data_IF_639945054564
#
_entry.id   IF_639945054564
#
_cell.length_a   1.000
_cell.length_b   1.000
_cell.length_c   1.000
_cell.angle_alpha   90.00
_cell.angle_beta   90.00
_cell.angle_gamma   90.00
#
_symmetry.space_group_name_H-M   'P 1'
#
loop_
_entity.id
_entity.type
_entity.pdbx_description
1 polymer ?
#
# COMPACT_ATOMS: atom_id res chain seq x y z
N UNK A 1 33.70 0.34 23.99
CA UNK A 1 32.06 0.04 24.02
C UNK A 1 31.37 -0.17 22.92
N UNK A 2 31.26 -1.38 22.07
CA UNK A 2 30.65 -1.68 20.83
C UNK A 2 29.21 -0.83 20.54
N UNK A 3 29.16 0.13 19.17
CA UNK A 3 27.97 0.62 18.91
C UNK A 3 27.11 0.00 19.22
N UNK A 4 26.29 -1.07 20.19
CA UNK A 4 25.23 -1.81 20.38
C UNK A 4 23.78 -1.46 19.91
N UNK A 5 23.92 0.15 19.61
CA UNK A 5 22.65 0.88 19.64
C UNK A 5 22.39 1.25 17.80
N UNK A 6 23.54 0.72 17.39
CA UNK A 6 23.45 0.59 15.42
C UNK A 6 22.63 -1.00 15.42
N UNK A 7 21.07 -1.17 15.43
CA UNK A 7 20.60 -2.26 14.80
C UNK A 7 21.25 -3.04 13.60
N UNK A 8 21.52 -1.97 12.76
CA UNK A 8 21.91 -2.66 10.90
C UNK A 8 23.77 -3.55 11.80
N UNK A 9 24.24 -2.54 11.83
CA UNK A 9 25.57 -3.18 12.53
C UNK A 9 25.83 -4.50 13.26
N UNK A 10 24.91 -4.35 14.58
CA UNK A 10 24.57 -5.56 15.41
C UNK A 10 24.05 -7.09 14.98
N UNK A 11 22.86 -6.49 14.09
CA UNK A 11 22.23 -7.58 13.41
C UNK A 11 23.44 -8.35 12.16
N UNK A 12 23.97 -7.28 11.52
CA UNK A 12 25.08 -8.29 10.28
C UNK A 12 25.80 -9.28 11.08
N UNK A 13 26.72 -8.17 12.18
CA UNK A 13 27.45 -8.90 13.11
C UNK A 13 26.97 -10.19 13.55
N UNK A 14 25.71 -10.48 14.17
CA UNK A 14 25.26 -11.50 14.99
C UNK A 14 25.37 -12.59 13.82
N UNK A 15 24.76 -11.94 12.62
CA UNK A 15 24.72 -12.93 11.38
C UNK A 15 25.84 -13.76 11.11
N UNK A 16 26.99 -12.71 10.86
CA UNK A 16 28.57 -13.28 10.28
C UNK A 16 28.92 -14.35 11.32
N UNK A 17 29.12 -13.61 12.79
CA UNK A 17 29.23 -14.30 14.43
C UNK A 17 28.65 -15.54 14.24
N UNK A 18 27.38 -16.16 13.73
CA UNK A 18 26.96 -16.94 13.91
C UNK A 18 26.93 -18.22 12.29
N UNK A 19 27.24 -17.72 11.38
CA UNK A 19 27.60 -18.52 10.68
C UNK A 19 28.82 -18.97 10.31
N UNK A 20 30.30 -18.18 11.27
CA UNK A 20 31.33 -18.26 10.72
C UNK A 20 31.92 -18.69 12.52
N UNK A 21 31.63 -17.99 13.46
CA UNK A 21 32.30 -18.55 14.90
C UNK A 21 31.85 -20.02 14.78
N UNK A 22 30.90 -20.44 14.98
CA UNK A 22 30.28 -21.70 15.49
C UNK A 22 31.57 -22.56 15.27
N UNK A 23 31.75 -23.06 13.64
CA UNK A 23 33.27 -23.82 13.72
C UNK A 23 34.53 -24.01 13.84
N UNK A 24 34.90 -22.53 14.34
CA UNK A 24 35.96 -21.65 15.20
C UNK A 24 36.19 -21.86 16.20
N UNK A 25 34.79 -21.66 17.10
CA UNK A 25 35.00 -21.49 18.23
C UNK A 25 33.89 -22.38 19.49
N UNK A 26 34.12 -23.03 20.37
CA UNK A 26 33.31 -24.00 20.69
C UNK A 26 32.31 -23.10 21.16
N UNK A 27 31.22 -24.47 21.36
CA UNK A 27 29.47 -23.90 21.42
C UNK A 27 28.83 -23.12 22.67
N UNK A 28 29.73 -23.01 23.52
CA UNK A 28 29.67 -22.22 24.45
C UNK A 28 30.46 -21.09 24.72
N UNK A 29 31.56 -21.00 23.98
CA UNK A 29 31.68 -19.59 23.88
C UNK A 29 31.02 -18.44 23.04
N UNK A 30 30.48 -19.29 21.99
CA UNK A 30 29.46 -18.26 20.92
C UNK A 30 27.81 -17.77 21.87
N UNK A 31 27.65 -19.16 22.55
CA UNK A 31 26.54 -18.48 23.23
C UNK A 31 26.83 -17.98 24.52
N UNK A 32 27.82 -17.38 25.23
CA UNK A 32 28.25 -16.68 26.09
C UNK A 32 28.53 -15.31 25.43
N UNK A 33 29.23 -14.95 24.61
CA UNK A 33 29.03 -13.67 23.83
C UNK A 33 27.72 -13.22 23.17
N UNK A 34 27.00 -14.54 22.86
CA UNK A 34 25.52 -13.91 22.02
C UNK A 34 24.80 -13.44 23.54
N UNK A 35 24.69 -13.58 24.57
CA UNK A 35 23.72 -13.60 25.72
C UNK A 35 24.30 -12.01 25.92
N UNK A 36 25.44 -11.93 25.94
CA UNK A 36 26.20 -10.76 26.15
C UNK A 36 25.93 -9.21 25.25
N UNK A 37 25.02 -9.77 23.95
CA UNK A 37 24.86 -8.87 23.18
C UNK A 37 23.64 -8.94 22.70
N UNK A 38 23.13 -10.33 22.88
CA UNK A 38 21.43 -10.27 22.88
C UNK A 38 20.48 -9.40 23.52
N UNK A 39 20.36 -9.31 24.25
CA UNK A 39 19.90 -8.52 25.42
C UNK A 39 19.99 -7.01 25.27
N UNK A 40 20.52 -6.19 25.07
CA UNK A 40 21.25 -5.01 24.94
C UNK A 40 20.61 -4.53 23.37
N UNK A 41 20.61 -5.67 22.43
CA UNK A 41 20.30 -5.42 21.09
C UNK A 41 18.84 -5.52 20.89
N UNK A 42 18.07 -6.14 21.56
CA UNK A 42 16.61 -6.19 21.27
C UNK A 42 15.89 -5.12 21.78
N UNK A 43 16.40 -4.79 22.95
CA UNK A 43 16.44 -3.80 23.96
C UNK A 43 16.39 -2.11 23.15
N UNK A 44 17.19 -2.13 22.33
CA UNK A 44 17.56 -1.00 21.47
C UNK A 44 17.14 -1.33 19.75
N UNK A 45 16.57 -2.46 19.73
CA UNK A 45 16.55 -3.00 18.25
C UNK A 45 15.61 -1.48 17.57
N UNK A 46 16.03 -0.74 16.78
CA UNK A 46 15.19 0.08 15.85
C UNK A 46 15.44 -0.19 14.31
N UNK A 47 15.30 -0.15 13.16
CA UNK A 47 15.33 -0.55 12.21
C UNK A 47 15.34 1.42 11.34
N UNK A 48 14.85 2.47 12.05
CA UNK A 48 14.32 3.41 11.60
C UNK A 48 14.88 4.86 11.48
N UNK A 49 16.25 4.73 12.73
CA UNK A 49 16.72 6.18 13.07
C UNK A 49 17.59 6.89 11.72
N UNK A 50 17.25 7.64 11.07
CA UNK A 50 18.10 8.66 10.68
C UNK A 50 19.48 9.02 11.28
N UNK A 51 19.97 8.73 11.65
CA UNK A 51 21.30 9.79 12.28
C UNK A 51 21.59 11.05 11.22
N UNK A 52 21.06 12.05 12.55
CA UNK A 52 20.98 13.13 12.27
C UNK A 52 22.41 13.65 11.13
N UNK A 53 22.71 13.42 9.97
CA UNK A 53 23.87 13.39 8.80
C UNK A 53 24.33 15.34 9.17
N UNK A 54 25.05 15.85 9.27
CA UNK A 54 25.12 17.46 9.42
C UNK A 54 24.94 17.51 7.70
N UNK A 55 24.51 18.96 7.52
CA UNK A 55 23.66 19.29 5.83
C UNK A 55 24.82 19.42 5.09
N UNK A 56 25.56 18.61 4.97
CA UNK A 56 26.32 18.74 3.91
C UNK A 56 25.38 19.53 2.63
N UNK A 57 25.51 20.82 1.81
CA UNK A 57 25.09 20.84 0.86
C UNK A 57 25.24 19.61 -0.34
N UNK A 58 24.74 19.33 -0.97
CA UNK A 58 24.21 18.07 -2.01
C UNK A 58 24.42 19.14 -3.00
N UNK A 59 24.97 18.82 -4.30
CA UNK A 59 24.61 18.94 -5.72
C UNK A 59 23.49 18.74 -6.48
N UNK A 60 23.14 18.95 -7.63
CA UNK A 60 21.99 18.28 -7.83
C UNK A 60 22.10 17.63 -8.67
N UNK A 61 23.53 16.82 -8.86
CA UNK A 61 23.49 15.90 -9.85
C UNK A 61 23.27 14.61 -9.17
N UNK A 62 23.30 15.14 -7.55
CA UNK A 62 23.92 13.42 -7.03
C UNK A 62 22.70 12.47 -6.74
N UNK A 63 21.68 13.05 -6.58
CA UNK A 63 20.44 12.76 -5.96
C UNK A 63 19.44 11.36 -6.57
N UNK A 64 20.18 10.97 -7.87
CA UNK A 64 19.66 9.87 -8.67
C UNK A 64 20.85 8.55 -8.13
N UNK A 65 21.99 9.00 -7.83
CA UNK A 65 22.93 7.96 -7.55
C UNK A 65 22.74 7.04 -6.16
N UNK A 66 21.79 8.39 -5.08
CA UNK A 66 21.78 7.53 -3.74
C UNK A 66 21.18 7.11 -3.58
N UNK A 67 19.53 6.67 -4.46
CA UNK A 67 18.24 5.92 -4.38
C UNK A 67 18.58 4.94 -4.75
N UNK A 68 19.51 4.18 -5.75
CA UNK A 68 19.59 3.36 -6.21
C UNK A 68 20.95 2.02 -5.43
N UNK A 69 21.75 3.24 -4.50
CA UNK A 69 22.32 2.47 -3.40
C UNK A 69 22.06 2.46 -2.20
N UNK A 70 20.86 2.82 -2.10
CA UNK A 70 20.18 2.77 -0.92
C UNK A 70 19.20 1.49 -0.44
N UNK A 71 18.43 1.11 -1.96
CA UNK A 71 17.34 -0.08 -2.20
C UNK A 71 18.32 -1.53 -2.01
N UNK A 72 19.67 -1.35 -2.60
CA UNK A 72 20.24 -2.80 -2.21
C UNK A 72 20.88 -2.87 -0.48
N UNK A 73 21.09 -1.98 0.09
CA UNK A 73 21.48 -1.81 1.58
C UNK A 73 20.20 -2.57 2.27
N UNK A 74 18.78 -1.99 2.10
CA UNK A 74 18.04 -2.22 2.28
C UNK A 74 17.49 -3.58 1.92
N UNK A 75 17.05 -4.11 0.97
CA UNK A 75 17.01 -5.52 0.40
C UNK A 75 17.78 -6.39 1.21
N UNK A 76 19.51 -5.91 1.54
CA UNK A 76 20.41 -6.94 2.27
C UNK A 76 20.14 -6.84 4.11
N UNK A 77 19.92 -5.74 4.58
CA UNK A 77 19.02 -5.67 5.84
C UNK A 77 17.87 -6.80 6.72
N UNK A 78 17.02 -7.04 5.47
CA UNK A 78 15.72 -7.60 5.08
C UNK A 78 16.54 -9.14 5.25
N UNK A 79 16.89 -9.38 4.28
CA UNK A 79 17.89 -11.07 4.34
C UNK A 79 18.53 -11.21 5.64
N UNK A 80 19.18 -10.14 5.86
CA UNK A 80 19.67 -10.79 7.25
C UNK A 80 19.46 -10.23 8.33
N UNK A 81 18.45 -9.75 8.33
CA UNK A 81 17.39 -9.89 9.47
C UNK A 81 16.32 -11.41 9.23
N UNK A 82 16.13 -12.27 8.22
CA UNK A 82 15.48 -13.32 8.02
C UNK A 82 16.57 -14.61 8.77
N UNK A 83 17.53 -14.26 7.94
CA UNK A 83 18.80 -15.50 8.09
C UNK A 83 19.26 -15.64 9.98
N UNK A 84 19.00 -14.32 10.64
CA UNK A 84 19.68 -14.54 11.82
C UNK A 84 17.96 -14.79 12.44
N UNK A 85 16.95 -14.70 12.41
CA UNK A 85 15.92 -14.84 12.79
C UNK A 85 16.05 -17.03 12.44
N UNK A 86 16.00 -17.26 11.48
CA UNK A 86 16.14 -18.34 11.13
C UNK A 86 17.42 -19.12 11.83
N UNK A 87 19.02 -18.75 11.40
CA UNK A 87 19.61 -19.41 12.38
C UNK A 87 19.98 -19.60 13.99
N UNK A 88 19.06 -18.29 14.87
CA UNK A 88 19.09 -18.61 15.56
C UNK A 88 18.17 -19.41 16.58
N UNK A 89 17.10 -19.81 15.92
CA UNK A 89 16.21 -20.43 15.86
C UNK A 89 16.20 -22.52 15.55
N UNK A 90 17.18 -22.20 14.49
CA UNK A 90 18.00 -23.77 14.08
C UNK A 90 19.18 -24.22 14.62
N UNK A 91 19.56 -23.33 15.37
CA UNK A 91 21.14 -23.88 16.14
C UNK A 91 21.12 -24.87 17.54
N UNK A 92 19.68 -24.42 17.82
CA UNK A 92 19.31 -24.47 19.12
C UNK A 92 19.74 -23.65 20.49
N UNK A 93 20.39 -22.52 19.88
CA UNK A 93 20.86 -21.28 20.70
C UNK A 93 20.09 -20.44 21.69
N UNK A 94 21.06 -20.54 23.03
CA UNK A 94 20.37 -20.07 24.21
C UNK A 94 19.42 -19.03 24.01
N UNK A 95 19.02 -18.04 23.29
CA UNK A 95 18.36 -17.22 23.41
C UNK A 95 16.89 -16.79 23.09
N UNK A 96 16.02 -15.81 23.56
CA UNK A 96 14.55 -16.14 23.38
C UNK A 96 14.44 -15.52 21.90
N UNK A 97 14.21 -15.96 20.89
CA UNK A 97 13.97 -15.85 19.64
C UNK A 97 12.68 -15.04 19.94
N UNK A 98 11.74 -15.14 20.70
CA UNK A 98 10.11 -14.56 20.59
C UNK A 98 10.65 -13.03 21.17
N UNK A 99 11.63 -12.88 21.70
CA UNK A 99 12.29 -11.42 22.39
C UNK A 99 12.21 -10.50 21.34
N UNK A 100 12.67 -10.98 19.84
CA UNK A 100 12.83 -10.08 19.02
C UNK A 100 12.40 -10.50 18.09
N UNK A 101 11.41 -11.16 18.11
CA UNK A 101 9.74 -11.07 17.40
C UNK A 101 9.04 -9.95 17.95
N UNK A 102 9.33 -9.97 18.92
CA UNK A 102 7.89 -8.65 19.90
C UNK A 102 8.87 -7.07 19.35
N UNK A 103 9.75 -7.40 19.45
CA UNK A 103 10.97 -6.43 18.95
C UNK A 103 10.95 -5.91 17.76
N UNK A 104 10.84 -6.41 16.86
CA UNK A 104 10.45 -6.32 15.58
C UNK A 104 9.19 -5.97 15.35
N UNK A 105 8.02 -6.92 16.07
CA UNK A 105 6.72 -6.24 16.35
C UNK A 105 6.15 -4.76 16.93
N UNK A 106 6.69 -4.11 17.62
CA UNK A 106 7.03 -3.26 18.24
C UNK A 106 7.03 -2.25 17.27
N UNK A 107 8.44 -2.13 16.63
CA UNK A 107 9.08 -1.16 16.20
C UNK A 107 8.05 -0.85 14.89
N UNK A 108 7.91 -1.93 14.36
CA UNK A 108 6.94 -2.07 12.94
C UNK A 108 5.86 -0.45 12.50
N UNK A 109 5.26 -0.31 13.79
CA UNK A 109 3.79 0.34 14.18
C UNK A 109 4.69 1.86 13.96
N UNK A 110 5.56 2.13 14.42
CA UNK A 110 6.90 3.29 13.98
C UNK A 110 7.50 3.38 12.43
N UNK A 111 8.09 2.43 12.07
CA UNK A 111 8.88 2.67 10.72
C UNK A 111 7.96 3.78 10.11
N UNK A 112 8.83 4.60 9.06
CA UNK A 112 8.04 5.05 7.86
C UNK A 112 7.72 3.79 7.18
N UNK A 113 6.99 4.53 5.76
CA UNK A 113 6.35 3.92 5.10
C UNK A 113 7.41 3.45 4.23
N UNK A 114 8.65 3.94 4.03
CA UNK A 114 9.73 3.62 2.67
C UNK A 114 10.52 2.75 3.32
N UNK A 115 10.52 2.48 4.47
CA UNK A 115 11.34 1.21 5.49
C UNK A 115 10.27 0.25 5.43
N UNK A 116 9.15 0.25 5.67
CA UNK A 116 8.16 -1.12 5.80
C UNK A 116 7.96 -1.41 4.24
N UNK A 117 8.04 -0.70 3.48
CA UNK A 117 8.13 -0.95 1.62
C UNK A 117 9.39 -2.04 1.51
N UNK A 118 10.47 -1.17 1.92
CA UNK A 118 11.90 -1.69 1.52
C UNK A 118 12.44 -2.66 1.85
N UNK A 119 12.34 -2.50 3.17
CA UNK A 119 12.93 -3.31 4.29
C UNK A 119 11.92 -4.80 5.33
N UNK A 120 10.51 -4.07 5.57
CA UNK A 120 9.81 -5.03 6.12
C UNK A 120 9.13 -5.91 5.53
N UNK A 121 8.53 -5.61 4.40
CA UNK A 121 7.90 -6.80 3.27
C UNK A 121 9.18 -7.40 2.81
N UNK A 122 10.08 -7.36 2.09
CA UNK A 122 11.00 -8.44 2.12
C UNK A 122 11.25 -9.39 2.99
N UNK A 123 11.53 -8.45 3.78
CA UNK A 123 11.98 -9.52 5.52
C UNK A 123 10.95 -10.58 5.75
N UNK A 124 9.31 -9.97 5.88
CA UNK A 124 8.28 -10.81 5.98
C UNK A 124 8.09 -12.03 5.31
N UNK A 125 9.07 -11.77 3.70
CA UNK A 125 8.58 -12.90 2.67
C UNK A 125 9.56 -13.41 2.94
N UNK A 126 11.43 -12.97 3.04
CA UNK A 126 12.45 -14.36 3.30
C UNK A 126 12.23 -15.17 4.58
N UNK A 127 11.44 -14.29 5.85
CA UNK A 127 11.66 -15.27 7.29
C UNK A 127 10.06 -16.36 7.02
N UNK A 128 9.43 -15.83 5.72
CA UNK A 128 8.41 -16.92 5.47
C UNK A 128 8.41 -18.19 5.63
N UNK A 129 9.20 -18.86 5.01
CA UNK A 129 9.45 -20.54 5.45
C UNK A 129 10.00 -20.88 6.54
N UNK A 130 10.61 -20.07 6.94
CA UNK A 130 11.19 -20.21 8.78
C UNK A 130 9.73 -20.35 9.20
N UNK A 131 9.08 -19.20 9.37
CA UNK A 131 7.88 -18.95 10.10
C UNK A 131 6.53 -20.24 9.49
N UNK A 132 6.42 -20.65 8.83
CA UNK A 132 6.04 -21.64 8.43
C UNK A 132 6.46 -23.11 9.25
N UNK A 133 7.84 -22.93 9.46
CA UNK A 133 7.91 -24.62 10.00
C UNK A 133 7.76 -24.02 11.72
N UNK A 134 7.82 -23.19 11.64
CA UNK A 134 8.38 -22.72 13.62
C UNK A 134 6.36 -22.72 13.97
N UNK A 135 5.48 -22.02 13.16
CA UNK A 135 4.22 -21.98 13.70
C UNK A 135 3.81 -22.87 14.03
N UNK A 136 4.02 -24.38 14.33
CA UNK A 136 3.67 -25.92 14.26
C UNK A 136 4.19 -25.85 15.75
N UNK A 137 4.98 -24.79 16.08
CA UNK A 137 5.58 -24.72 17.79
C UNK A 137 4.59 -23.74 18.27
N UNK A 138 4.08 -24.26 19.63
CA UNK A 138 3.14 -23.58 20.47
C UNK A 138 3.88 -22.28 20.79
N UNK A 139 4.96 -22.40 21.17
CA UNK A 139 5.78 -21.22 21.49
C UNK A 139 5.76 -19.67 20.43
N UNK A 140 5.59 -20.11 19.10
CA UNK A 140 6.09 -19.31 17.95
C UNK A 140 4.53 -18.84 17.29
N UNK A 141 3.91 -19.82 17.60
CA UNK A 141 2.41 -19.75 17.08
C UNK A 141 1.67 -18.13 17.18
N UNK A 142 1.40 -17.58 18.49
CA UNK A 142 1.16 -16.27 18.25
C UNK A 142 1.89 -15.22 17.93
N UNK A 143 3.03 -15.45 18.74
CA UNK A 143 3.84 -13.99 18.16
C UNK A 143 3.86 -13.88 16.69
N UNK A 144 4.53 -15.11 15.94
CA UNK A 144 4.62 -14.95 14.75
C UNK A 144 3.48 -14.42 14.08
N UNK A 145 2.30 -14.73 14.41
CA UNK A 145 1.11 -14.42 13.41
C UNK A 145 0.81 -12.92 13.70
N UNK A 146 0.63 -12.58 14.78
CA UNK A 146 0.81 -11.11 15.20
C UNK A 146 2.32 -9.96 15.03
N UNK A 147 2.88 -10.43 15.02
CA UNK A 147 4.36 -9.80 14.31
C UNK A 147 4.03 -9.55 12.27
N UNK A 148 3.53 -11.19 12.12
CA UNK A 148 3.02 -10.62 10.42
C UNK A 148 1.67 -10.06 10.55
N UNK A 149 0.78 -9.65 10.91
CA UNK A 149 -0.31 -9.46 11.19
C UNK A 149 -0.35 -7.73 10.92
N UNK A 150 0.60 -7.50 12.30
CA UNK A 150 0.88 -6.10 12.73
C UNK A 150 1.98 -5.59 11.55
N UNK A 151 2.89 -6.49 10.98
CA UNK A 151 3.37 -6.03 10.12
C UNK A 151 2.96 -5.31 8.76
N UNK A 152 1.96 -6.49 8.29
CA UNK A 152 1.48 -6.50 6.60
C UNK A 152 0.41 -4.64 6.87
N UNK A 153 -0.28 -5.24 8.51
CA UNK A 153 -1.31 -3.58 8.54
C UNK A 153 -1.07 -2.47 8.70
N UNK A 154 0.34 -2.15 8.87
CA UNK A 154 1.30 -1.15 9.46
C UNK A 154 1.54 -0.58 8.10
N UNK A 155 2.03 -1.71 6.81
CA UNK A 155 2.41 -1.35 5.94
C UNK A 155 0.74 -0.80 5.00
N UNK A 156 -0.07 -1.58 5.27
CA UNK A 156 -1.31 -1.11 4.53
C UNK A 156 -1.77 0.42 4.98
N UNK A 157 -1.68 0.78 6.10
CA UNK A 157 -2.27 2.06 6.87
C UNK A 157 -1.20 3.04 6.55
N UNK A 158 -0.36 3.15 6.53
CA UNK A 158 1.08 3.85 6.82
C UNK A 158 1.35 3.80 5.45
N UNK A 159 1.65 3.04 4.43
CA UNK A 159 1.83 3.51 2.72
C UNK A 159 0.66 3.90 2.23
N UNK A 160 -0.51 2.63 2.00
CA UNK A 160 -1.66 3.18 1.30
C UNK A 160 -2.15 3.93 1.72
N UNK A 161 -2.31 4.09 2.51
CA UNK A 161 -3.37 4.68 3.84
C UNK A 161 -4.84 4.52 3.10
N UNK A 162 -5.42 4.90 4.34
CA UNK A 162 -7.36 4.87 3.49
C UNK A 162 -7.74 5.76 2.55
N UNK A 163 -8.64 5.08 1.89
CA UNK A 163 -9.26 5.57 1.04
C UNK A 163 -9.84 6.89 0.42
N UNK A 164 -9.53 7.57 -0.04
CA UNK A 164 -9.95 8.70 -0.14
C UNK A 164 -11.48 9.25 -0.46
N UNK A 165 -11.97 9.72 0.51
CA UNK A 165 -13.76 9.69 -0.13
C UNK A 165 -14.00 10.72 -1.56
N UNK A 166 -14.44 9.65 -2.34
CA UNK A 166 -15.08 10.10 -3.58
C UNK A 166 -16.12 10.71 -3.23
N UNK A 167 -16.15 12.18 -3.52
CA UNK A 167 -17.26 12.93 -3.99
C UNK A 167 -16.98 14.94 -3.82
N UNK A 168 -15.59 15.02 -3.68
CA UNK A 168 -15.20 16.39 -4.05
C UNK A 168 -15.82 16.57 -5.84
N UNK A 169 -17.03 17.23 -6.25
CA UNK A 169 -17.12 18.15 -7.36
C UNK A 169 -16.27 18.97 -8.08
N UNK A 170 -16.45 19.42 -9.01
CA UNK A 170 -15.34 20.42 -9.91
C UNK A 170 -15.96 21.49 -9.62
N UNK A 171 -16.97 21.94 -8.53
CA UNK A 171 -17.18 23.40 -7.81
C UNK A 171 -15.99 24.17 -7.66
N UNK A 172 -15.59 25.15 -7.67
CA UNK A 172 -14.54 26.25 -7.09
C UNK A 172 -15.32 27.55 -6.78
N UNK A 173 -14.71 28.86 -5.89
CA UNK A 173 -15.14 29.66 -5.40
C UNK A 173 -15.52 30.97 -7.11
N UNK A 174 -16.20 31.21 -6.96
CA UNK A 174 -16.77 32.19 -8.09
C UNK A 174 -15.41 33.57 -8.23
N UNK A 175 -15.07 34.35 -8.91
CA UNK A 175 -14.69 35.29 -9.31
C UNK A 175 -15.62 36.69 -8.39
N UNK A 176 -14.85 37.54 -7.89
CA UNK A 176 -15.71 38.90 -7.14
C UNK A 176 -16.18 40.07 -8.41
N UNK A 177 -15.11 39.27 -9.54
CA UNK A 177 -16.30 40.48 -10.55
C UNK A 177 -17.57 40.14 -10.78
N UNK A 178 -19.08 41.52 -11.12
CA UNK A 178 -20.14 41.30 -11.98
C UNK A 178 -20.41 41.21 -13.39
N UNK A 179 -19.09 41.40 -14.00
CA UNK A 179 -19.50 41.83 -15.63
C UNK A 179 -20.17 40.69 -16.20
N UNK A 180 -20.78 40.71 -17.18
CA UNK A 180 -21.63 39.75 -17.75
C UNK A 180 -20.60 38.77 -18.46
N UNK A 181 -18.98 38.35 -18.85
CA UNK A 181 -18.46 37.87 -19.21
C UNK A 181 -17.92 37.19 -17.88
N UNK A 182 -17.57 37.72 -16.43
CA UNK A 182 -17.23 37.38 -15.45
C UNK A 182 -18.30 36.28 -14.64
N UNK A 183 -19.57 37.04 -15.14
CA UNK A 183 -20.78 35.84 -14.63
C UNK A 183 -20.77 34.20 -15.46
N UNK A 184 -20.57 34.19 -16.62
CA UNK A 184 -20.61 33.08 -17.71
C UNK A 184 -19.33 32.05 -16.58
N UNK A 185 -18.08 32.39 -16.67
CA UNK A 185 -17.32 32.05 -15.92
C UNK A 185 -17.81 31.78 -14.92
N UNK A 186 -18.35 32.31 -13.15
CA UNK A 186 -18.81 31.86 -12.62
C UNK A 186 -19.73 30.77 -12.38
N UNK A 187 -20.74 30.92 -13.55
CA UNK A 187 -21.86 29.66 -13.67
C UNK A 187 -21.01 28.04 -13.63
N UNK A 188 -19.83 28.61 -14.84
CA UNK A 188 -18.97 27.24 -14.68
C UNK A 188 -18.31 27.07 -13.69
N UNK A 189 -17.53 28.10 -12.74
CA UNK A 189 -16.44 27.82 -11.79
C UNK A 189 -17.85 27.42 -10.91
N UNK A 190 -18.83 27.12 -10.58
CA UNK A 190 -19.86 26.64 -9.29
C UNK A 190 -20.14 25.60 -9.92
N UNK A 191 -20.12 24.89 -11.09
CA UNK A 191 -20.61 23.74 -11.55
C UNK A 191 -19.79 22.76 -11.08
N UNK A 192 -19.99 21.41 -10.43
CA UNK A 192 -19.45 20.32 -9.90
C UNK A 192 -19.08 19.56 -10.99
N UNK A 193 -19.92 19.34 -12.35
CA UNK A 193 -19.99 18.65 -13.10
C UNK A 193 -18.88 18.65 -14.28
N UNK A 194 -18.66 20.00 -14.82
CA UNK A 194 -17.56 20.52 -15.30
C UNK A 194 -16.20 20.77 -15.26
N UNK A 195 -15.86 20.22 -15.67
CA UNK A 195 -13.95 20.30 -15.63
C UNK A 195 -13.58 21.40 -16.51
N UNK A 196 -14.18 21.57 -17.67
CA UNK A 196 -13.35 22.41 -19.02
C UNK A 196 -15.10 22.88 -19.51
N UNK A 197 -14.67 24.42 -19.21
CA UNK A 197 -15.25 25.77 -19.76
C UNK A 197 -14.60 26.33 -21.19
N UNK A 198 -15.58 26.89 -21.99
CA UNK A 198 -15.03 26.97 -23.45
C UNK A 198 -15.56 28.50 -23.39
N UNK A 199 -15.10 29.71 -23.51
CA UNK A 199 -16.16 31.13 -23.46
C UNK A 199 -15.36 31.79 -25.23
N UNK A 200 -15.65 31.94 -25.68
CA UNK A 200 -15.50 32.84 -27.13
C UNK A 200 -15.26 34.47 -26.48
N UNK A 201 -14.75 35.04 -26.63
CA UNK A 201 -14.39 36.50 -25.85
C UNK A 201 -13.73 37.19 -26.97
N UNK A 202 -14.11 38.39 -26.34
CA UNK A 202 -12.89 39.88 -27.32
C UNK A 202 -11.42 39.83 -26.47
N UNK A 203 -10.50 39.87 -27.51
CA UNK A 203 -9.08 40.07 -26.53
C UNK A 203 -9.41 40.61 -25.53
N UNK A 204 -9.73 42.00 -25.13
CA UNK A 204 -10.42 43.03 -23.91
C UNK A 204 -10.72 42.33 -22.46
N UNK A 205 -11.79 41.07 -23.07
CA UNK A 205 -12.79 40.16 -21.88
C UNK A 205 -11.88 39.18 -21.83
N UNK A 206 -11.50 38.44 -23.12
CA UNK A 206 -9.87 37.36 -22.57
C UNK A 206 -9.25 38.22 -21.32
N UNK A 207 -8.25 38.91 -21.45
CA UNK A 207 -7.35 39.54 -20.73
C UNK A 207 -8.24 39.69 -19.30
N UNK A 208 -9.60 40.57 -19.11
CA UNK A 208 -9.78 40.72 -17.68
C UNK A 208 -10.19 39.31 -17.28
N UNK A 209 -10.90 38.01 -17.75
CA UNK A 209 -10.92 36.91 -17.46
C UNK A 209 -9.64 36.33 -16.73
N UNK A 210 -8.40 36.45 -17.46
CA UNK A 210 -7.13 35.96 -16.89
C UNK A 210 -6.88 36.65 -15.70
N UNK A 211 -6.72 38.05 -15.51
CA UNK A 211 -6.44 38.75 -14.67
C UNK A 211 -7.09 38.47 -13.22
N UNK A 212 -8.50 38.01 -13.41
CA UNK A 212 -9.14 37.32 -11.77
C UNK A 212 -8.96 36.41 -12.03
N UNK A 213 -8.68 34.96 -12.50
CA UNK A 213 -8.42 33.93 -12.47
C UNK A 213 -7.05 33.62 -11.89
N UNK A 214 -5.95 34.89 -12.44
CA UNK A 214 -4.75 34.99 -11.49
C UNK A 214 -4.82 35.03 -10.13
N UNK A 215 -5.27 36.34 -9.61
CA UNK A 215 -5.75 37.39 -8.41
C UNK A 215 -6.11 36.03 -7.43
N UNK A 216 -7.34 34.94 -8.34
CA UNK A 216 -8.19 34.12 -7.63
C UNK A 216 -7.30 33.11 -6.85
N UNK A 217 -6.04 32.75 -7.45
CA UNK A 217 -5.26 31.65 -7.22
C UNK A 217 -5.72 30.82 -7.86
N UNK A 218 -6.83 30.68 -8.68
CA UNK A 218 -7.04 28.91 -9.58
C UNK A 218 -6.67 28.40 -9.85
N UNK A 219 -6.77 27.17 -9.26
CA UNK A 219 -6.07 26.02 -9.28
C UNK A 219 -6.30 24.88 -10.38
N UNK A 220 -6.92 25.62 -11.77
CA UNK A 220 -6.59 25.06 -12.71
C UNK A 220 -5.62 25.33 -14.30
N UNK A 221 -6.16 25.55 -15.39
CA UNK A 221 -5.32 26.08 -16.24
C UNK A 221 -6.22 27.01 -17.07
N UNK A 222 -5.94 27.95 -17.90
CA UNK A 222 -6.63 29.26 -18.56
C UNK A 222 -5.92 29.66 -19.62
N UNK A 223 -6.54 29.38 -20.55
CA UNK A 223 -5.45 29.47 -22.14
C UNK A 223 -6.33 30.06 -22.98
N UNK A 224 -6.17 31.35 -23.96
CA UNK A 224 -6.59 31.11 -24.95
C UNK A 224 -6.61 29.93 -26.28
N UNK A 225 -7.39 29.34 -27.11
CA UNK A 225 -7.06 29.26 -27.83
C UNK A 225 -6.99 29.78 -29.02
N UNK A 226 -5.88 29.94 -30.18
CA UNK A 226 -5.40 31.31 -30.97
C UNK A 226 -6.20 30.62 -32.30
N UNK A 227 -6.99 31.23 -32.52
CA UNK A 227 -7.53 30.78 -34.22
C UNK A 227 -7.62 32.07 -34.48
N UNK A 228 -7.24 31.99 -35.99
CA UNK A 228 -7.14 32.94 -37.00
C UNK A 228 -8.32 34.27 -37.11
N UNK A 229 -9.65 33.69 -36.52
CA UNK A 229 -10.39 34.44 -36.45
C UNK A 229 -10.66 34.90 -35.12
N UNK A 230 -11.16 36.43 -34.71
CA UNK A 230 -11.89 36.63 -34.16
C UNK A 230 -13.32 36.75 -33.44
N UNK A 231 -13.93 36.66 -32.74
CA UNK A 231 -13.50 36.12 -31.21
C UNK A 231 -12.59 34.85 -31.21
N UNK A 232 -11.49 34.75 -30.40
CA UNK A 232 -10.97 33.46 -29.72
C UNK A 232 -11.28 33.41 -28.77
N UNK A 233 -11.53 31.93 -28.39
CA UNK A 233 -11.65 31.08 -27.29
C UNK A 233 -10.68 31.12 -25.92
N UNK A 234 -11.27 31.33 -24.81
CA UNK A 234 -10.81 31.06 -23.34
C UNK A 234 -11.35 29.83 -23.26
N UNK A 235 -10.36 29.10 -23.00
CA UNK A 235 -10.76 27.90 -22.47
C UNK A 235 -9.88 27.71 -20.91
N UNK A 236 -10.93 27.24 -20.13
CA UNK A 236 -10.82 27.67 -18.53
C UNK A 236 -10.93 25.55 -18.00
N UNK A 237 -9.85 25.33 -17.77
CA UNK A 237 -9.73 23.90 -17.21
C UNK A 237 -9.74 23.71 -15.74
N UNK A 238 -10.69 23.26 -15.21
CA UNK A 238 -10.32 23.02 -13.00
C UNK A 238 -9.41 21.56 -12.96
N UNK A 239 -9.02 21.80 -12.25
CA UNK A 239 -7.88 20.98 -11.69
C UNK A 239 -8.65 19.51 -11.04
N UNK A 240 -8.80 18.61 -11.22
CA UNK A 240 -9.17 17.40 -10.56
C UNK A 240 -8.57 16.72 -9.51
N UNK A 241 -8.02 17.44 -8.74
CA UNK A 241 -7.24 17.09 -7.15
C UNK A 241 -7.97 16.09 -6.59
N UNK A 242 -9.19 15.80 -6.19
CA UNK A 242 -10.01 14.24 -5.77
C UNK A 242 -9.91 13.27 -6.83
N UNK A 243 -9.49 13.10 -7.89
CA UNK A 243 -8.99 12.18 -9.14
C UNK A 243 -7.48 12.28 -8.87
N UNK A 244 -7.19 13.09 -8.68
CA UNK A 244 -4.99 13.02 -8.73
C UNK A 244 -5.28 12.14 -7.00
N UNK A 245 -5.63 12.53 -6.36
CA UNK A 245 -5.40 12.27 -5.10
C UNK A 245 -6.21 10.79 -4.93
N UNK A 246 -6.92 9.79 -5.55
CA UNK A 246 -7.56 9.08 -5.94
C UNK A 246 -6.80 8.17 -6.57
N UNK A 247 -6.65 8.42 -7.81
CA UNK A 247 -5.23 7.62 -8.72
C UNK A 247 -3.89 7.33 -7.92
N UNK A 248 -3.50 8.46 -7.44
CA UNK A 248 -2.25 8.09 -6.16
C UNK A 248 -2.79 7.57 -5.16
N UNK A 249 -4.04 7.35 -4.67
CA UNK A 249 -4.01 6.25 -3.89
C UNK A 249 -4.33 4.91 -4.50
N UNK A 250 -5.04 4.55 -5.49
CA UNK A 250 -4.95 3.59 -6.35
C UNK A 250 -3.61 2.96 -7.27
N UNK A 251 -2.76 3.86 -7.51
CA UNK A 251 -1.31 3.43 -7.70
C UNK A 251 -0.66 2.75 -6.44
N UNK A 252 -0.98 3.21 -5.09
CA UNK A 252 -0.24 2.31 -4.11
C UNK A 252 -0.97 1.37 -3.74
N UNK A 253 -2.83 1.04 -3.84
CA UNK A 253 -3.21 0.16 -3.55
C UNK A 253 -2.28 -1.22 -4.74
N UNK A 254 -2.23 -0.83 -5.91
CA UNK A 254 -1.79 -1.67 -7.27
C UNK A 254 -0.55 -2.12 -6.47
N UNK A 255 0.60 -1.20 -6.28
CA UNK A 255 1.74 -1.75 -5.89
C UNK A 255 1.79 -2.72 -4.67
N UNK A 256 1.02 -2.51 -3.30
CA UNK A 256 0.80 -3.29 -2.33
C UNK A 256 0.56 -4.60 -2.45
N UNK A 257 -0.38 -4.34 -3.61
CA UNK A 257 -1.26 -5.63 -4.12
C UNK A 257 -0.54 -6.55 -4.88
N UNK A 258 0.58 -5.82 -5.75
CA UNK A 258 1.53 -6.54 -6.55
C UNK A 258 2.42 -7.24 -5.25
N UNK A 259 3.20 -6.37 -4.20
CA UNK A 259 3.98 -6.55 -3.43
C UNK A 259 3.16 -8.31 -2.23
N UNK A 260 2.09 -7.97 -2.01
CA UNK A 260 1.71 -9.00 -1.22
C UNK A 260 1.56 -10.41 -2.60
N UNK A 261 1.43 -10.58 -3.20
CA UNK A 261 0.80 -11.55 -4.22
C UNK A 261 2.67 -12.33 -4.25
N UNK A 262 3.59 -11.43 -4.20
CA UNK A 262 4.73 -12.35 -3.66
C UNK A 262 4.90 -13.56 -2.95
N UNK A 263 4.40 -13.21 -1.93
CA UNK A 263 4.34 -14.08 -0.54
C UNK A 263 3.58 -15.63 -0.87
N UNK A 264 4.54 -16.52 -1.00
CA UNK A 264 3.73 -17.92 -1.03
C UNK A 264 2.35 -17.82 -0.60
N UNK A 265 1.40 -18.10 -1.12
CA UNK A 265 -0.20 -18.42 -0.44
C UNK A 265 -0.14 -19.34 0.28
N UNK A 266 0.18 -20.31 0.48
CA UNK A 266 -0.14 -21.31 1.60
C UNK A 266 1.08 -21.37 2.45
N UNK A 267 2.18 -20.84 2.56
CA UNK A 267 2.96 -20.46 3.82
C UNK A 267 2.19 -19.01 4.58
N UNK A 268 1.45 -18.61 3.68
CA UNK A 268 0.79 -17.25 4.23
C UNK A 268 0.08 -17.83 5.28
N UNK A 269 -0.75 -18.49 4.35
CA UNK A 269 -2.07 -18.91 5.02
C UNK A 269 -2.00 -19.77 6.33
N UNK A 270 -0.63 -20.88 6.62
CA UNK A 270 -0.41 -21.79 7.72
C UNK A 270 0.42 -20.64 8.76
N UNK A 271 0.52 -19.57 8.59
CA UNK A 271 1.27 -17.69 9.28
C UNK A 271 -0.08 -17.24 10.36
N UNK A 272 -0.74 -16.72 9.11
CA UNK A 272 -2.01 -15.89 9.36
C UNK A 272 -2.75 -15.99 9.91
N UNK A 273 -3.52 -17.65 9.44
CA UNK A 273 -4.50 -18.33 9.16
C UNK A 273 -5.29 -17.81 8.10
N UNK A 274 -6.70 -18.44 7.48
CA UNK A 274 -7.21 -18.07 6.13
C UNK A 274 -8.15 -16.90 6.07
N UNK A 275 -8.87 -16.62 7.02
CA UNK A 275 -10.16 -15.55 7.03
C UNK A 275 -8.71 -14.06 7.18
N UNK A 276 -7.86 -13.84 8.54
CA UNK A 276 -6.70 -12.92 8.28
C UNK A 276 -6.00 -12.20 6.96
N UNK A 277 -5.61 -13.89 6.09
CA UNK A 277 -4.86 -13.65 4.84
C UNK A 277 -5.87 -12.86 4.26
N UNK A 278 -6.68 -12.95 4.14
CA UNK A 278 -8.10 -12.96 3.30
C UNK A 278 -8.39 -11.54 3.21
N UNK A 279 -7.94 -11.03 4.65
CA UNK A 279 -8.55 -9.87 4.83
C UNK A 279 -7.61 -8.92 4.70
N UNK A 280 -6.68 -9.19 4.55
CA UNK A 280 -4.93 -8.24 4.28
C UNK A 280 -4.66 -8.43 2.77
N UNK A 281 -5.24 -9.37 2.16
CA UNK A 281 -5.22 -9.37 0.59
C UNK A 281 -5.70 -8.70 0.01
N UNK A 282 -7.37 -8.46 0.89
CA UNK A 282 -8.46 -7.75 0.25
C UNK A 282 -8.21 -6.10 0.92
N UNK A 283 -7.47 -6.36 1.72
CA UNK A 283 -6.88 -4.71 2.31
C UNK A 283 -8.19 -4.09 3.09
N UNK A 284 -8.42 -4.92 3.66
CA UNK A 284 -10.06 -3.82 4.39
C UNK A 284 -10.10 -3.17 5.51
N UNK A 285 -8.06 -3.03 6.14
CA UNK A 285 -8.01 -2.25 7.10
C UNK A 285 -8.00 -0.39 6.32
N UNK A 286 -7.92 -0.68 5.07
CA UNK A 286 -7.82 0.70 4.29
C UNK A 286 -9.09 0.55 3.44
N UNK A 287 -9.87 0.09 3.47
CA UNK A 287 -11.12 0.15 2.42
C UNK A 287 -12.54 0.33 3.08
N UNK A 288 -12.64 1.52 3.16
CA UNK A 288 -13.90 2.10 4.19
C UNK A 288 -15.20 1.45 3.00
N UNK A 289 -15.24 1.75 1.61
CA UNK A 289 -16.26 1.32 0.84
C UNK A 289 -16.45 -0.25 0.54
N UNK A 290 -16.58 -1.16 0.59
CA UNK A 290 -16.75 -1.98 -0.66
C UNK A 290 -17.20 -2.15 -1.83
N UNK A 291 -18.69 -1.66 -2.21
CA UNK A 291 -18.67 -1.10 -3.40
C UNK A 291 -17.71 -0.58 -4.19
N UNK A 292 -16.99 0.27 -3.61
CA UNK A 292 -16.06 1.29 -4.24
C UNK A 292 -14.48 0.96 -4.26
N UNK A 293 -14.44 -0.37 -4.20
CA UNK A 293 -13.26 -1.14 -4.08
C UNK A 293 -12.73 -1.09 -5.37
N UNK A 294 -11.47 -0.94 -5.56
CA UNK A 294 -10.62 -1.42 -7.06
C UNK A 294 -10.91 -2.77 -7.73
N UNK A 295 -11.52 -2.96 -8.98
CA UNK A 295 -11.56 -4.12 -9.55
C UNK A 295 -10.89 -5.04 -9.34
N UNK A 296 -9.69 -5.02 -9.09
CA UNK A 296 -7.99 -5.97 -8.90
C UNK A 296 -8.30 -6.39 -7.39
N UNK A 297 -9.10 -6.19 -6.91
CA UNK A 297 -9.17 -6.64 -5.18
C UNK A 297 -10.11 -7.18 -5.64
N UNK A 298 -9.96 -8.67 -4.87
CA UNK A 298 -10.70 -9.51 -4.30
C UNK A 298 -12.16 -9.06 -3.83
N UNK A 299 -13.48 -8.70 -4.68
CA UNK A 299 -14.01 -8.58 -3.63
C UNK A 299 -14.95 -9.72 -2.71
N UNK A 300 -15.22 -9.39 -1.48
CA UNK A 300 -15.81 -9.98 -0.56
C UNK A 300 -17.28 -10.06 -1.08
N UNK A 301 -17.79 -11.45 -1.74
CA UNK A 301 -19.41 -11.94 -1.53
C UNK A 301 -18.97 -12.38 0.17
N UNK A 302 -20.03 -11.35 0.82
CA UNK A 302 -20.57 -11.55 2.24
C UNK A 302 -20.90 -13.32 1.67
N UNK A 303 -20.35 -14.22 2.49
CA UNK A 303 -21.37 -15.59 2.25
C UNK A 303 -22.66 -15.66 1.33
N UNK A 304 -22.68 -15.98 0.04
CA UNK A 304 -23.20 -17.04 -0.73
C UNK A 304 -23.31 -18.47 0.36
N UNK A 305 -24.60 -18.00 1.36
CA UNK A 305 -25.44 -19.58 1.89
C UNK A 305 -25.75 -20.40 0.48
N UNK A 306 -24.98 -21.39 0.76
CA UNK A 306 -25.48 -22.19 -0.19
C UNK A 306 -27.15 -22.60 -0.55
N UNK A 307 -27.68 -22.11 -1.65
CA UNK A 307 -29.12 -21.88 -1.81
C UNK A 307 -29.13 -23.78 -2.08
N UNK A 308 -29.64 -24.82 -1.78
CA UNK A 308 -29.94 -25.42 -2.53
C UNK A 308 -29.78 -26.05 -3.41
N UNK A 309 -28.99 -26.33 -4.36
CA UNK A 309 -29.43 -26.54 -6.16
C UNK A 309 -30.97 -26.76 -6.54
N UNK A 310 -31.52 -25.70 -6.86
CA UNK A 310 -32.73 -26.04 -8.15
C UNK A 310 -33.01 -27.05 -8.96
N UNK A 311 -33.77 -28.23 -8.11
CA UNK A 311 -33.70 -29.36 -9.03
C UNK A 311 -34.20 -28.88 -10.61
N UNK A 312 -33.51 -29.19 -11.72
CA UNK A 312 -34.19 -29.32 -12.92
C UNK A 312 -34.83 -30.13 -13.33
N UNK A 313 -35.88 -29.78 -13.45
CA UNK A 313 -36.75 -31.03 -13.98
C UNK A 313 -38.07 -30.42 -14.73
N UNK A 314 -37.35 -29.88 -15.49
CA UNK A 314 -38.90 -29.30 -16.71
C UNK A 314 -39.35 -30.20 -17.82
N UNK A 315 -40.16 -30.61 -16.81
CA UNK A 315 -41.34 -31.96 -17.96
C UNK A 315 -41.63 -31.47 -19.06
N UNK A 316 -41.56 -32.00 -20.00
CA UNK A 316 -42.02 -31.74 -21.85
C UNK A 316 -43.54 -32.18 -21.83
N UNK A 317 -44.60 -31.45 -21.49
CA UNK A 317 -45.85 -32.11 -21.79
C UNK A 317 -46.01 -31.84 -23.60
N UNK A 318 -46.05 -32.82 -24.23
CA UNK A 318 -47.04 -33.31 -25.22
C UNK A 318 -48.19 -33.15 -25.58
N UNK A 319 -48.65 -32.16 -26.33
CA UNK A 319 -49.69 -31.71 -26.85
C UNK A 319 -50.24 -32.86 -27.50
N UNK A 320 -51.41 -33.54 -27.21
CA UNK A 320 -52.15 -34.28 -27.96
C UNK A 320 -53.20 -33.76 -28.45
N UNK A 321 -52.89 -34.08 -29.82
CA UNK A 321 -54.13 -33.42 -30.96
C UNK A 321 -55.72 -34.57 -31.12
N UNK A 322 -56.50 -33.84 -30.46
CA UNK A 322 -57.60 -34.48 -30.30
C UNK A 322 -58.36 -34.28 -31.81
N UNK A 323 -58.00 -35.19 -32.54
CA UNK A 323 -59.07 -35.62 -34.08
C UNK A 323 -60.42 -35.58 -33.67
N UNK A 324 -61.11 -34.52 -34.54
CA UNK A 324 -62.56 -34.41 -34.18
C UNK A 324 -63.51 -34.74 -35.81
N UNK A 325 -63.33 -36.09 -35.89
CA UNK A 325 -64.40 -36.29 -37.50
C UNK A 325 -65.41 -37.96 -36.76
N UNK A 326 -66.27 -37.69 -36.39
CA UNK A 326 -67.22 -37.58 -37.59
C UNK A 326 -67.82 -38.99 -37.57
N UNK A 327 -69.24 -38.90 -36.97
CA UNK A 327 -70.33 -39.85 -37.07
C UNK A 327 -70.14 -40.37 -38.79
N UNK A 328 -70.62 -41.97 -38.61
CA UNK A 328 -71.73 -42.49 -39.00
C UNK A 328 -71.85 -43.69 -39.55
N UNK A 329 -73.54 -43.81 -38.82
CA UNK A 329 -73.77 -45.79 -39.01
C UNK A 329 -73.46 -46.97 -38.53
#
# INVERSE_FOLDING_TARGET
MANIKNTIFVVSFLEAWLAQATPLFGKDYVNAILHQIWKPMVMHFHVDRPTPQPQTHSSMYGAARQEFGTLDKDVRLAMTLARLLTGISRDDIPVDSCELIEAIRKDTTRMAPTVLRQILLPFLRHALPWATAAVQDQKFTTPLRDMYQTGLNAYLKSYVKSQPQQGGGFSRPRLHCSCNHCWDVNIFLASATQQVGRFRLSKNARHHVHAYLDNAGFDGTHQTERTWVEPQTLVVTKRNRQGETYNAWLARCREAHGGLHRFEAEGLRKVLSEPVMKDIMAMRCIINDPPAAPEFLPRYVADVVEQPAATRAGVKRKAEVIDLSGDSD
#
